data_IF_852940558438
#
_entry.id   IF_852940558438
#
_cell.length_a   1.000
_cell.length_b   1.000
_cell.length_c   1.000
_cell.angle_alpha   90.00
_cell.angle_beta   90.00
_cell.angle_gamma   90.00
#
_symmetry.space_group_name_H-M   'P 1'
#
loop_
_entity.id
_entity.type
_entity.pdbx_description
1 polymer ?
#
# COMPACT_ATOMS: atom_id res chain seq x y z
N UNK A 1 1.70 -2.99 -12.49
CA UNK A 1 2.96 -3.07 -12.33
C UNK A 1 3.47 -3.96 -13.69
N UNK A 2 2.82 -4.94 -14.61
CA UNK A 2 3.24 -5.18 -15.76
C UNK A 2 3.42 -3.90 -16.92
N UNK A 3 2.83 -2.99 -16.85
CA UNK A 3 3.40 -1.59 -17.47
C UNK A 3 4.44 -1.02 -17.25
N UNK A 4 4.85 -0.97 -15.94
CA UNK A 4 6.34 -0.49 -15.64
C UNK A 4 7.39 -1.25 -16.18
N UNK A 5 6.95 -2.80 -15.57
CA UNK A 5 8.74 -3.61 -16.29
C UNK A 5 8.76 -3.42 -17.82
N UNK A 6 8.00 -3.51 -18.58
CA UNK A 6 7.48 -3.20 -19.96
C UNK A 6 8.05 -1.87 -20.46
N UNK A 7 8.15 -0.88 -19.91
CA UNK A 7 9.10 -0.15 -19.79
C UNK A 7 10.57 0.03 -19.44
N UNK A 8 11.25 -0.93 -18.79
CA UNK A 8 11.88 -0.73 -18.12
C UNK A 8 12.63 -0.23 -16.53
N UNK A 9 11.34 0.00 -16.17
CA UNK A 9 11.05 1.02 -14.80
C UNK A 9 11.17 0.23 -14.13
N UNK A 10 12.24 0.38 -12.88
CA UNK A 10 13.11 -0.58 -11.53
C UNK A 10 12.16 -0.24 -10.71
N UNK A 11 11.48 -1.12 -9.56
CA UNK A 11 10.38 -0.55 -8.51
C UNK A 11 10.42 -1.83 -7.23
N UNK A 12 9.96 -1.19 -7.02
CA UNK A 12 10.43 -1.90 -4.57
C UNK A 12 8.48 -2.00 -4.64
N UNK A 13 8.30 -2.88 -3.93
CA UNK A 13 6.83 -2.89 -3.44
C UNK A 13 7.30 -2.89 -1.44
N UNK A 14 6.11 -1.95 -1.37
CA UNK A 14 6.34 -1.81 0.41
C UNK A 14 4.63 -1.92 1.26
N UNK A 15 4.67 -2.19 2.29
CA UNK A 15 3.06 -2.61 3.01
C UNK A 15 3.13 -2.33 4.35
N UNK A 16 2.23 -1.81 5.00
CA UNK A 16 2.75 -1.81 6.33
C UNK A 16 2.93 -3.08 6.94
N UNK A 17 3.26 -2.80 8.00
CA UNK A 17 3.60 -4.00 8.74
C UNK A 17 2.49 -4.37 9.91
N UNK A 18 1.05 -4.27 9.34
CA UNK A 18 0.00 -4.40 10.52
C UNK A 18 -0.83 -4.97 10.03
N UNK A 19 -1.73 -5.37 11.16
CA UNK A 19 -3.09 -6.25 11.11
C UNK A 19 -3.93 -5.29 9.91
N UNK A 20 -4.68 -6.29 8.83
CA UNK A 20 -5.95 -5.24 8.19
C UNK A 20 -7.02 -5.12 9.63
N UNK A 21 -7.73 -3.98 9.26
CA UNK A 21 -8.93 -3.96 10.07
C UNK A 21 -10.09 -4.09 10.03
N UNK A 22 -10.50 -4.87 8.47
CA UNK A 22 -10.91 -5.72 8.79
C UNK A 22 -11.04 -7.23 6.96
N UNK A 23 -10.59 -8.24 7.50
CA UNK A 23 -10.80 -9.32 6.20
C UNK A 23 -11.98 -9.50 6.11
N UNK A 24 -12.00 -9.70 4.26
CA UNK A 24 -13.49 -9.74 3.49
C UNK A 24 -13.60 -11.25 3.06
N UNK A 25 -14.70 -11.58 3.53
CA UNK A 25 -15.24 -12.90 2.44
C UNK A 25 -15.55 -12.36 1.16
N UNK A 26 -14.97 -12.31 0.05
CA UNK A 26 -15.51 -11.82 -1.35
C UNK A 26 -16.34 -12.84 -1.79
N UNK A 27 -16.42 -14.19 -1.23
CA UNK A 27 -17.54 -14.84 -1.83
C UNK A 27 -19.18 -14.35 -1.00
N UNK A 28 -18.97 -14.14 0.06
CA UNK A 28 -19.90 -13.59 0.84
C UNK A 28 -20.23 -11.96 1.11
N UNK A 29 -19.50 -11.22 0.41
CA UNK A 29 -19.27 -9.85 0.45
C UNK A 29 -19.20 -9.03 1.56
N UNK A 30 -19.44 -9.68 3.17
CA UNK A 30 -19.09 -9.63 4.31
C UNK A 30 -17.51 -9.78 4.99
N UNK A 31 -17.16 -8.61 6.05
CA UNK A 31 -16.25 -8.93 6.79
C UNK A 31 -16.38 -10.99 7.52
N UNK A 32 -15.20 -11.24 7.77
CA UNK A 32 -15.10 -12.66 8.14
C UNK A 32 -14.52 -12.15 9.53
N UNK A 33 -14.85 -12.81 10.51
CA UNK A 33 -15.51 -12.52 12.21
C UNK A 33 -14.06 -13.20 12.72
N UNK A 34 -13.48 -14.47 11.92
CA UNK A 34 -12.68 -15.20 12.43
C UNK A 34 -11.07 -15.37 12.26
N UNK A 35 -11.26 -14.24 10.64
CA UNK A 35 -9.64 -14.04 10.47
C UNK A 35 -8.76 -12.88 10.82
N UNK A 36 -7.99 -13.21 10.97
CA UNK A 36 -7.11 -11.78 11.38
C UNK A 36 -5.74 -11.61 9.93
N UNK A 37 -5.48 -11.08 9.56
CA UNK A 37 -4.46 -11.19 8.31
C UNK A 37 -3.92 -9.84 8.64
N UNK A 38 -2.31 -9.91 8.15
CA UNK A 38 -0.91 -9.17 8.02
C UNK A 38 -0.93 -8.58 6.68
N UNK A 39 -1.03 -7.47 6.66
CA UNK A 39 -0.99 -6.64 5.05
C UNK A 39 0.01 -6.38 4.69
N UNK A 40 1.29 -6.82 4.90
CA UNK A 40 2.82 -6.71 4.53
C UNK A 40 2.84 -8.39 3.91
N UNK A 41 2.44 -9.43 4.71
CA UNK A 41 1.91 -11.02 4.62
C UNK A 41 1.41 -11.09 2.93
N UNK A 42 0.02 -11.02 3.33
CA UNK A 42 -1.01 -10.79 2.19
C UNK A 42 -0.36 -9.74 0.85
N UNK A 43 0.12 -8.59 0.91
CA UNK A 43 0.45 -7.99 -0.18
C UNK A 43 1.63 -8.83 -0.71
N UNK A 44 2.40 -9.48 0.04
CA UNK A 44 3.54 -10.36 -0.36
C UNK A 44 3.45 -11.33 -2.13
N UNK A 45 2.13 -11.77 -1.55
CA UNK A 45 1.35 -12.55 -2.42
C UNK A 45 1.06 -12.07 -3.90
N UNK A 46 0.89 -10.56 -4.03
CA UNK A 46 0.87 -10.20 -5.25
C UNK A 46 2.14 -9.54 -5.25
N UNK A 47 3.68 -9.78 -5.04
CA UNK A 47 4.68 -9.09 -4.77
C UNK A 47 5.92 -9.99 -5.90
N UNK A 48 5.42 -11.46 -6.34
CA UNK A 48 5.95 -12.19 -7.38
C UNK A 48 5.69 -12.13 -8.53
N UNK A 49 6.83 -11.68 -9.20
CA UNK A 49 7.39 -11.68 -10.51
C UNK A 49 8.72 -11.40 -11.21
N UNK A 50 9.41 -11.89 -11.66
CA UNK A 50 10.61 -11.72 -12.32
C UNK A 50 12.12 -11.66 -11.23
N UNK A 51 12.09 -12.70 -10.37
CA UNK A 51 13.33 -13.02 -9.93
C UNK A 51 13.38 -12.35 -8.72
N UNK A 52 13.38 -11.31 -8.50
CA UNK A 52 13.50 -10.48 -7.31
C UNK A 52 12.78 -9.25 -6.52
N UNK A 53 11.45 -9.57 -6.41
CA UNK A 53 11.03 -8.65 -5.83
C UNK A 53 10.91 -9.30 -3.84
N UNK A 54 11.23 -8.25 -3.21
CA UNK A 54 11.52 -8.43 -2.07
C UNK A 54 10.14 -7.52 -1.58
N UNK A 55 9.34 -7.76 -0.88
CA UNK A 55 8.51 -7.48 -0.07
C UNK A 55 9.23 -6.63 1.19
N UNK A 56 9.04 -5.30 0.90
CA UNK A 56 9.49 -4.38 2.32
C UNK A 56 8.57 -3.59 3.11
N UNK A 57 8.41 -3.33 4.38
CA UNK A 57 7.76 -2.56 5.58
C UNK A 57 7.58 -1.20 5.25
N UNK A 58 6.44 -0.66 4.86
CA UNK A 58 6.23 1.12 4.33
C UNK A 58 7.16 1.86 5.05
N UNK A 59 7.42 1.70 6.63
CA UNK A 59 8.10 2.58 7.55
C UNK A 59 9.46 2.89 6.95
N UNK A 60 10.28 1.69 6.36
CA UNK A 60 11.57 1.74 5.56
C UNK A 60 11.67 2.42 4.42
N UNK A 61 10.64 3.21 3.96
CA UNK A 61 10.12 3.35 2.33
C UNK A 61 11.42 5.37 2.46
N UNK A 62 12.49 5.14 1.71
CA UNK A 62 13.28 6.46 2.22
C UNK A 62 12.96 7.03 0.36
N UNK A 63 12.33 7.90 0.06
CA UNK A 63 11.89 8.47 -0.64
C UNK A 63 13.16 9.19 -1.65
N UNK A 64 14.18 9.45 -1.41
CA UNK A 64 14.99 10.18 -1.99
C UNK A 64 15.69 8.53 -2.58
N UNK A 65 15.74 7.68 -2.67
CA UNK A 65 15.82 6.39 -3.15
C UNK A 65 14.98 6.42 -4.43
N UNK A 66 13.88 6.90 -4.87
CA UNK A 66 12.35 6.78 -5.80
C UNK A 66 12.66 7.85 -6.68
N UNK A 67 12.00 7.73 -7.63
CA UNK A 67 11.40 9.00 -8.60
C UNK A 67 10.24 9.48 -8.16
N UNK A 68 9.20 8.32 -7.94
CA UNK A 68 7.97 8.17 -8.01
C UNK A 68 7.58 7.33 -7.28
N UNK A 69 6.40 7.48 -6.85
CA UNK A 69 5.18 6.42 -5.45
C UNK A 69 3.75 6.63 -6.61
N UNK A 70 3.53 5.06 -6.53
CA UNK A 70 2.30 4.69 -6.80
C UNK A 70 1.48 3.89 -5.99
N UNK A 71 0.20 4.67 -5.43
CA UNK A 71 -0.75 4.21 -4.83
C UNK A 71 -1.62 3.39 -5.05
N UNK A 72 -1.88 1.58 -5.70
CA UNK A 72 -2.14 0.55 -6.32
C UNK A 72 -3.63 0.81 -5.43
N UNK A 73 -5.01 1.09 -6.44
CA UNK A 73 -6.33 1.43 -5.99
C UNK A 73 -7.12 -0.27 -5.56
N UNK A 74 -8.17 -0.08 -4.76
CA UNK A 74 -8.72 -0.96 -4.00
C UNK A 74 -9.10 -0.73 -2.82
N UNK A 75 -10.22 -1.04 -2.14
CA UNK A 75 -10.86 -0.94 -1.14
C UNK A 75 -9.74 -0.92 -0.22
N UNK A 76 -9.03 -1.84 -0.10
CA UNK A 76 -7.78 -1.99 1.50
C UNK A 76 -7.15 -0.90 1.44
N UNK A 77 -7.00 0.52 0.61
CA UNK A 77 -6.35 1.21 0.98
C UNK A 77 -6.89 1.98 1.36
N UNK A 78 -8.51 2.51 1.04
CA UNK A 78 -9.11 3.36 1.81
C UNK A 78 -9.82 2.97 3.74
N UNK A 79 -9.63 1.58 4.36
CA UNK A 79 -9.73 0.94 5.35
C UNK A 79 -8.81 0.63 6.07
N UNK A 80 -7.50 0.44 4.92
CA UNK A 80 -6.06 -0.05 6.05
C UNK A 80 -4.74 1.47 5.82
N UNK A 81 -5.34 2.10 5.09
CA UNK A 81 -4.28 3.18 5.28
C UNK A 81 -4.85 4.83 5.06
N UNK A 82 -6.33 5.00 6.16
CA UNK A 82 -6.67 6.00 6.26
C UNK A 82 -8.05 5.28 6.98
N UNK A 83 -8.59 6.06 8.07
CA UNK A 83 -9.57 5.92 8.91
C UNK A 83 -11.26 6.68 7.54
N UNK A 84 -10.94 6.69 6.36
CA UNK A 84 -12.22 7.17 5.72
C UNK A 84 -13.24 6.54 5.58
N UNK A 85 -13.13 4.82 6.07
CA UNK A 85 -13.98 4.58 6.25
C UNK A 85 -15.34 4.42 7.31
N UNK A 86 -14.23 4.87 8.24
CA UNK A 86 -15.16 5.41 9.50
C UNK A 86 -15.52 6.81 9.78
N UNK A 87 -14.29 7.81 9.50
CA UNK A 87 -14.60 9.23 9.68
C UNK A 87 -15.11 10.18 8.26
N UNK A 88 -14.87 9.52 7.63
CA UNK A 88 -15.73 10.06 6.38
C UNK A 88 -14.64 11.38 5.74
N UNK A 89 -15.04 12.52 5.89
CA UNK A 89 -14.04 13.95 5.08
C UNK A 89 -13.39 14.12 6.22
N UNK A 90 -13.49 13.58 7.42
CA UNK A 90 -12.62 13.90 8.68
C UNK A 90 -11.20 13.14 9.14
N UNK A 91 -11.24 12.16 7.94
CA UNK A 91 -10.03 11.02 7.77
C UNK A 91 -8.41 11.46 8.29
N UNK A 92 -8.15 10.43 8.69
CA UNK A 92 -6.52 10.57 8.79
C UNK A 92 -5.93 9.34 8.19
N UNK A 93 -4.76 9.97 7.47
CA UNK A 93 -4.31 8.61 6.79
C UNK A 93 -3.50 8.00 7.88
N UNK A 94 -3.12 6.97 7.39
CA UNK A 94 -1.41 6.12 8.26
C UNK A 94 -0.49 7.27 8.58
N UNK A 95 0.04 7.39 9.54
CA UNK A 95 1.10 7.90 9.77
C UNK A 95 2.43 8.12 8.41
N UNK A 96 2.63 6.62 7.87
CA UNK A 96 3.90 6.38 7.10
C UNK A 96 3.43 7.06 5.54
N UNK A 97 1.86 6.77 5.33
CA UNK A 97 1.37 7.43 4.12
C UNK A 97 1.53 8.78 3.79
N UNK A 98 1.14 9.24 5.44
CA UNK A 98 1.19 10.65 5.14
C UNK A 98 2.58 11.40 5.09
N UNK A 99 3.71 10.42 5.96
CA UNK A 99 5.23 11.10 5.40
C UNK A 99 5.52 11.13 4.37
N UNK A 100 5.43 10.33 3.69
CA UNK A 100 5.53 9.47 2.53
C UNK A 100 5.43 10.52 1.28
N UNK A 101 3.94 10.88 1.23
CA UNK A 101 3.16 11.82 0.79
C UNK A 101 4.13 12.98 0.74
N UNK A 102 3.94 13.56 1.79
CA UNK A 102 4.76 14.86 2.11
C UNK A 102 5.93 15.07 1.59
N UNK A 103 6.71 13.87 1.73
CA UNK A 103 8.36 14.04 1.45
C UNK A 103 8.34 14.15 0.12
N UNK A 104 7.60 12.85 -0.53
CA UNK A 104 7.48 13.40 -2.22
C UNK A 104 7.18 14.30 -2.92
N UNK A 105 5.91 15.23 -2.01
CA UNK A 105 5.59 16.83 -2.59
C UNK A 105 6.32 17.26 -2.73
N UNK A 106 7.47 17.44 -1.54
CA UNK A 106 8.69 18.26 -1.28
C UNK A 106 9.57 17.90 -2.32
N UNK A 107 9.63 16.59 -2.88
CA UNK A 107 10.99 16.10 -3.76
C UNK A 107 10.69 16.00 -5.23
N UNK A 108 9.29 16.11 -5.91
CA UNK A 108 9.11 15.59 -7.00
C UNK A 108 7.48 15.46 -7.20
N UNK A 109 7.15 15.77 -9.07
CA UNK A 109 5.35 15.47 -8.54
C UNK A 109 5.06 14.17 -8.42
N UNK A 110 4.04 14.25 -7.44
CA UNK A 110 3.61 13.00 -7.20
C UNK A 110 2.70 12.87 -8.74
N UNK A 111 3.11 11.09 -8.92
CA UNK A 111 2.22 10.49 -9.96
C UNK A 111 0.97 9.62 -9.06
N UNK A 112 -0.19 10.26 -9.56
CA UNK A 112 -1.43 9.64 -9.21
C UNK A 112 -2.17 8.22 -10.15
#
# INVERSE_FOLDING_TARGET
MYHLSRYGARFQIFAPNQQQMHVMDHMKMQPSSSDNRNMMMESARFSHGQGMMQMNDLSKLDVSSFDAVIFPGGHGIVKNLSTFSKDGKDCKLNNDVERIMKDFALASPLGI
#
